data_IF_988747423891
#
_entry.id   IF_988747423891
#
_cell.length_a   1.000
_cell.length_b   1.000
_cell.length_c   1.000
_cell.angle_alpha   90.00
_cell.angle_beta   90.00
_cell.angle_gamma   90.00
#
_symmetry.space_group_name_H-M   'P 1'
#
loop_
_entity.id
_entity.type
_entity.pdbx_description
1 polymer ?
#
# COMPACT_ATOMS: atom_id res chain seq x y z
N UNK A 1 -52.90 -9.35 17.76
CA UNK A 1 -52.88 -8.14 17.96
C UNK A 1 -51.36 -8.42 18.48
N UNK A 2 -50.55 -7.69 17.94
CA UNK A 2 -51.01 -6.51 17.40
C UNK A 2 -49.21 -6.18 16.56
N UNK A 3 -49.29 -5.98 15.69
CA UNK A 3 -49.22 -4.25 14.23
C UNK A 3 -47.59 -3.87 14.89
N UNK A 4 -46.81 -4.03 13.61
CA UNK A 4 -46.16 -2.84 12.52
C UNK A 4 -45.71 -1.51 12.74
N UNK A 5 -45.11 -1.54 12.17
CA UNK A 5 -44.46 -0.17 11.68
C UNK A 5 -43.96 1.35 12.21
N UNK A 6 -43.03 1.61 10.70
CA UNK A 6 -42.55 3.07 10.48
C UNK A 6 -41.76 3.49 11.20
N UNK A 7 -40.26 4.38 10.71
CA UNK A 7 -40.41 5.09 9.33
C UNK A 7 -38.72 5.22 8.84
N UNK A 8 -38.48 4.98 7.23
CA UNK A 8 -37.49 5.29 7.43
C UNK A 8 -36.84 6.66 6.93
N UNK A 9 -35.65 7.18 6.12
CA UNK A 9 -35.89 8.07 5.09
C UNK A 9 -35.42 7.60 3.91
N UNK A 10 -36.00 7.81 2.86
CA UNK A 10 -35.45 7.62 1.10
C UNK A 10 -35.08 8.71 0.98
N UNK A 11 -34.02 8.70 0.05
CA UNK A 11 -33.67 9.39 -0.82
C UNK A 11 -33.45 8.93 -2.07
N UNK A 12 -34.76 9.20 -3.10
CA UNK A 12 -34.25 9.32 -4.56
C UNK A 12 -33.81 10.65 -5.06
N UNK A 13 -32.85 10.59 -6.00
CA UNK A 13 -32.63 11.64 -6.67
C UNK A 13 -32.39 11.03 -8.12
N UNK A 14 -33.01 11.69 -9.43
CA UNK A 14 -32.85 11.02 -10.65
C UNK A 14 -32.37 11.23 -11.39
N UNK A 15 -32.49 10.23 -12.54
CA UNK A 15 -31.89 10.14 -14.01
C UNK A 15 -31.75 10.78 -14.39
N UNK A 16 -30.45 12.13 -15.00
CA UNK A 16 -30.74 12.74 -16.04
C UNK A 16 -29.25 12.68 -17.27
N UNK A 17 -30.46 11.79 -18.39
CA UNK A 17 -29.58 11.79 -19.50
C UNK A 17 -28.96 12.92 -20.40
N UNK A 18 -28.05 13.13 -20.71
CA UNK A 18 -27.91 13.79 -22.08
C UNK A 18 -26.43 13.05 -22.49
N UNK A 19 -26.80 12.89 -23.83
CA UNK A 19 -25.74 12.40 -24.78
C UNK A 19 -24.50 13.38 -25.58
N UNK A 20 -23.29 12.96 -25.54
CA UNK A 20 -23.10 13.87 -27.07
C UNK A 20 -22.00 13.17 -28.00
N UNK A 21 -22.14 12.40 -28.98
CA UNK A 21 -21.59 11.52 -30.10
C UNK A 21 -20.21 12.63 -30.52
N UNK A 22 -19.53 11.47 -31.38
CA UNK A 22 -18.66 11.97 -32.43
C UNK A 22 -17.01 11.73 -31.72
N UNK A 23 -15.86 11.47 -32.09
CA UNK A 23 -15.33 10.34 -34.08
C UNK A 23 -15.07 9.85 -33.81
N UNK A 24 -14.82 8.27 -34.88
CA UNK A 24 -13.76 8.05 -35.21
C UNK A 24 -12.49 8.31 -36.37
N UNK A 25 -11.47 7.77 -35.88
CA UNK A 25 -10.34 7.60 -37.20
C UNK A 25 -9.12 8.31 -36.44
N UNK A 26 -7.87 7.90 -37.65
CA UNK A 26 -7.56 6.68 -37.46
C UNK A 26 -5.81 6.72 -37.42
N UNK A 27 -5.59 5.53 -37.49
CA UNK A 27 -4.19 4.95 -36.77
C UNK A 27 -2.82 5.69 -37.18
N UNK A 28 -1.73 6.03 -36.75
CA UNK A 28 -0.19 6.40 -37.15
C UNK A 28 0.70 5.56 -36.25
N UNK A 29 1.59 5.14 -36.87
CA UNK A 29 2.61 4.34 -36.16
C UNK A 29 3.95 4.84 -35.11
N UNK A 30 4.14 4.41 -34.30
CA UNK A 30 5.63 4.32 -33.64
C UNK A 30 6.48 5.43 -33.20
N UNK A 31 6.83 5.40 -31.87
CA UNK A 31 8.04 5.06 -31.47
C UNK A 31 7.94 5.17 -29.65
N UNK A 32 8.42 4.49 -29.20
CA UNK A 32 9.04 4.12 -27.16
C UNK A 32 8.36 4.65 -26.41
N UNK A 33 7.66 3.89 -25.73
CA UNK A 33 7.63 5.40 -24.17
C UNK A 33 6.18 4.86 -23.90
N UNK A 34 5.76 4.67 -22.90
CA UNK A 34 3.76 4.57 -22.45
C UNK A 34 3.96 6.19 -22.67
N UNK A 35 2.92 6.98 -22.84
CA UNK A 35 2.59 7.79 -23.02
C UNK A 35 2.15 8.57 -21.53
N UNK A 36 2.84 9.62 -20.93
CA UNK A 36 2.29 10.20 -19.37
C UNK A 36 0.97 9.80 -18.75
N UNK A 37 0.02 9.39 -19.91
CA UNK A 37 -1.32 9.57 -19.73
C UNK A 37 -2.21 8.25 -19.65
N UNK A 38 -1.58 7.53 -19.24
CA UNK A 38 -2.45 6.32 -19.59
C UNK A 38 -3.29 5.91 -17.93
N UNK A 39 -3.86 6.50 -17.59
CA UNK A 39 -4.68 6.72 -16.42
C UNK A 39 -5.87 6.93 -16.46
N UNK A 40 -7.09 6.54 -17.45
CA UNK A 40 -8.11 7.12 -17.53
C UNK A 40 -8.94 6.29 -16.49
N UNK A 41 -9.66 7.05 -15.70
CA UNK A 41 -10.63 6.48 -14.68
C UNK A 41 -10.77 7.95 -13.57
N UNK A 42 -12.19 7.88 -13.18
CA UNK A 42 -12.15 9.02 -12.14
C UNK A 42 -11.96 8.83 -10.92
N UNK A 43 -9.99 8.50 -11.01
CA UNK A 43 -9.43 8.87 -9.89
C UNK A 43 -8.82 9.97 -8.98
N UNK A 44 -9.27 11.21 -9.45
CA UNK A 44 -9.26 12.34 -8.95
C UNK A 44 -10.92 12.67 -8.44
N UNK A 45 -10.55 12.42 -6.78
CA UNK A 45 -11.65 13.39 -6.25
C UNK A 45 -10.16 14.36 -5.60
N UNK A 46 -10.34 15.57 -6.03
CA UNK A 46 -9.46 16.81 -5.55
C UNK A 46 -10.54 17.04 -3.94
N UNK A 47 -9.59 16.49 -3.30
CA UNK A 47 -10.12 17.14 -1.69
C UNK A 47 -9.31 18.16 -1.79
N UNK A 48 -10.26 19.42 -1.79
CA UNK A 48 -9.25 20.59 -1.02
C UNK A 48 -9.15 20.63 0.64
N UNK A 49 -7.91 20.43 0.49
CA UNK A 49 -7.32 20.81 2.00
C UNK A 49 -6.89 21.74 2.40
N UNK A 50 -8.27 22.82 2.64
CA UNK A 50 -8.16 23.96 3.31
C UNK A 50 -7.53 24.12 4.73
N UNK A 51 -6.21 23.38 4.80
CA UNK A 51 -5.54 23.57 6.40
C UNK A 51 -4.79 24.51 6.65
N UNK A 52 -5.90 25.25 7.01
CA UNK A 52 -5.90 26.53 7.93
C UNK A 52 -6.18 26.00 9.25
N UNK A 53 -4.53 25.41 9.47
CA UNK A 53 -4.58 25.64 11.02
C UNK A 53 -5.72 25.35 12.22
N UNK A 54 -7.05 24.54 11.50
CA UNK A 54 -8.20 24.37 12.06
C UNK A 54 -8.10 23.26 13.43
N UNK A 55 -8.39 23.18 14.65
CA UNK A 55 -8.19 22.39 15.37
C UNK A 55 -8.00 20.90 15.64
N UNK A 56 -7.09 20.03 15.38
CA UNK A 56 -7.13 18.41 15.43
C UNK A 56 -8.47 18.13 15.91
N UNK A 57 -9.16 17.41 15.27
CA UNK A 57 -10.43 16.92 15.53
C UNK A 57 -10.43 15.71 16.18
N UNK A 58 -11.74 15.32 17.30
CA UNK A 58 -11.37 14.66 17.99
C UNK A 58 -11.41 13.42 18.11
N UNK A 59 -11.81 12.60 16.52
CA UNK A 59 -10.76 11.21 16.35
C UNK A 59 -9.29 11.68 16.28
N UNK A 60 -9.34 12.54 15.27
CA UNK A 60 -7.57 12.91 15.53
C UNK A 60 -6.70 13.02 16.26
N UNK A 61 -7.11 13.28 17.44
CA UNK A 61 -6.68 13.43 18.57
C UNK A 61 -6.72 12.15 19.74
N UNK A 62 -7.68 11.16 18.96
CA UNK A 62 -8.04 9.79 19.63
C UNK A 62 -6.51 9.35 18.72
N UNK A 63 -6.22 9.08 17.27
CA UNK A 63 -4.93 8.82 16.65
C UNK A 63 -3.70 8.85 17.26
N UNK A 64 -3.51 10.24 17.24
CA UNK A 64 -2.46 10.46 17.70
C UNK A 64 -2.28 10.20 19.36
N UNK A 65 -2.78 9.71 20.41
CA UNK A 65 -2.36 9.35 21.21
C UNK A 65 -2.36 8.19 21.20
N UNK A 66 -3.25 7.37 20.34
CA UNK A 66 -2.99 5.92 19.79
C UNK A 66 -1.05 5.69 19.90
N UNK A 67 -0.54 6.85 18.23
CA UNK A 67 0.15 6.09 18.04
C UNK A 67 1.76 6.63 18.79
N UNK A 68 1.67 7.82 20.12
CA UNK A 68 2.14 8.04 21.11
C UNK A 68 2.43 6.74 21.89
N UNK A 69 1.59 6.12 22.24
CA UNK A 69 0.96 5.32 23.28
C UNK A 69 1.91 3.96 22.48
N UNK A 70 1.73 3.75 20.96
CA UNK A 70 2.74 2.45 20.06
C UNK A 70 3.89 2.71 20.13
N UNK A 71 4.39 4.20 20.23
CA UNK A 71 5.94 4.23 20.40
C UNK A 71 6.50 4.05 21.51
N UNK A 72 5.25 4.18 22.43
CA UNK A 72 6.55 3.92 24.31
C UNK A 72 6.59 2.72 24.11
N UNK A 73 5.19 1.41 23.48
CA UNK A 73 5.37 0.42 23.66
C UNK A 73 6.72 -0.59 22.69
N UNK A 74 6.58 0.50 21.14
CA UNK A 74 8.18 0.08 20.79
C UNK A 74 9.11 0.26 21.53
N UNK A 75 9.48 1.36 21.58
CA UNK A 75 10.73 2.00 22.55
C UNK A 75 10.48 0.61 23.90
N UNK A 76 10.27 0.65 24.51
CA UNK A 76 10.01 -0.56 25.71
C UNK A 76 10.08 -1.82 25.71
N UNK A 77 9.49 -2.21 24.34
CA UNK A 77 10.13 -3.46 23.96
C UNK A 77 11.25 -3.72 23.00
N UNK A 78 12.03 -2.66 22.56
CA UNK A 78 13.40 -2.30 22.15
C UNK A 78 14.30 -2.49 23.25
N UNK A 79 13.94 -1.95 24.30
CA UNK A 79 14.65 -1.80 25.62
C UNK A 79 15.41 -0.38 25.69
N UNK A 80 15.05 0.44 25.07
CA UNK A 80 15.19 1.83 24.98
C UNK A 80 14.34 2.42 25.78
N UNK A 81 14.88 4.30 25.95
CA UNK A 81 14.23 4.84 27.11
C UNK A 81 12.73 5.36 26.57
N UNK A 82 12.24 5.98 27.58
CA UNK A 82 10.59 6.32 27.21
C UNK A 82 11.00 8.03 26.53
N UNK A 83 10.34 8.55 25.27
CA UNK A 83 10.23 9.60 24.74
C UNK A 83 9.65 10.75 25.67
N UNK A 84 10.88 11.87 26.03
CA UNK A 84 10.80 12.95 26.39
C UNK A 84 10.19 14.38 26.08
N UNK A 85 9.18 15.09 26.63
CA UNK A 85 8.23 15.94 26.27
C UNK A 85 9.00 16.97 26.31
N UNK A 86 9.48 18.04 25.08
CA UNK A 86 10.01 19.41 25.37
C UNK A 86 9.37 20.18 24.53
N UNK A 87 8.00 19.38 24.40
CA UNK A 87 6.85 20.99 23.70
C UNK A 87 6.73 22.25 24.40
N UNK A 88 7.26 22.19 25.95
CA UNK A 88 7.36 23.33 26.55
C UNK A 88 8.15 24.63 25.98
N UNK A 89 9.08 23.75 25.75
CA UNK A 89 10.32 24.97 25.13
C UNK A 89 11.12 24.04 23.70
N UNK A 90 9.87 25.21 22.61
CA UNK A 90 10.15 25.11 21.56
C UNK A 90 11.30 25.78 20.95
N UNK A 91 11.50 24.83 19.72
CA UNK A 91 13.12 24.62 19.54
C UNK A 91 13.17 25.64 18.63
N UNK A 92 13.67 26.78 19.34
CA UNK A 92 13.97 28.20 17.90
C UNK A 92 15.34 28.20 17.17
N UNK A 93 15.31 28.79 16.23
CA UNK A 93 16.51 28.80 14.84
C UNK A 93 16.19 27.40 14.55
N UNK A 94 16.93 27.28 13.01
CA UNK A 94 17.41 26.38 12.21
C UNK A 94 18.99 25.73 12.61
N UNK A 95 19.54 25.78 13.32
CA UNK A 95 20.77 26.01 13.09
C UNK A 95 21.55 25.08 12.47
N UNK A 96 21.70 25.20 10.93
CA UNK A 96 22.65 23.54 10.37
C UNK A 96 21.58 22.95 9.88
N UNK A 97 20.20 22.98 9.71
CA UNK A 97 19.76 21.43 9.30
C UNK A 97 19.67 22.07 7.76
N UNK A 98 20.35 21.53 7.12
CA UNK A 98 20.40 21.24 5.29
C UNK A 98 19.39 20.36 5.41
N UNK A 99 18.93 19.18 5.79
CA UNK A 99 18.08 18.06 6.08
C UNK A 99 17.05 17.81 7.20
N UNK A 100 16.30 17.37 6.69
CA UNK A 100 14.98 17.35 7.76
C UNK A 100 14.29 16.23 6.83
N UNK A 101 14.32 14.86 7.55
CA UNK A 101 13.56 13.75 7.04
C UNK A 101 12.04 13.76 7.99
N UNK A 102 10.93 13.77 7.08
CA UNK A 102 9.89 13.89 8.19
C UNK A 102 9.41 12.73 7.39
N UNK A 103 8.71 11.61 8.39
CA UNK A 103 7.86 10.67 8.06
C UNK A 103 6.50 10.77 9.05
N UNK A 104 5.40 10.39 8.35
CA UNK A 104 4.09 10.51 8.89
C UNK A 104 3.43 8.96 8.63
N UNK A 105 3.48 8.26 9.70
CA UNK A 105 2.76 6.88 9.29
C UNK A 105 3.41 5.99 10.83
N UNK A 106 2.83 4.98 10.78
CA UNK A 106 3.05 3.90 12.42
C UNK A 106 4.14 4.00 12.66
N UNK A 107 4.25 4.01 14.19
CA UNK A 107 5.82 4.25 15.02
C UNK A 107 6.48 2.75 14.34
N UNK A 108 5.62 1.94 14.69
CA UNK A 108 5.51 0.39 14.60
C UNK A 108 6.55 -0.57 13.04
N UNK A 109 5.90 0.15 12.30
CA UNK A 109 6.33 0.05 10.77
C UNK A 109 7.90 0.99 10.38
N UNK A 110 7.89 1.76 11.10
CA UNK A 110 9.07 2.78 10.74
C UNK A 110 10.27 3.06 11.88
N UNK A 111 9.81 2.40 13.10
CA UNK A 111 11.02 2.45 14.18
C UNK A 111 12.47 2.11 13.72
N UNK A 112 12.58 0.57 13.12
CA UNK A 112 13.94 0.73 12.62
C UNK A 112 14.92 2.12 11.60
N UNK A 113 13.85 2.54 10.97
CA UNK A 113 14.17 3.30 10.25
C UNK A 113 14.84 4.58 10.81
N UNK A 114 13.34 5.13 11.78
CA UNK A 114 13.81 6.29 12.77
C UNK A 114 14.94 6.27 13.65
N UNK A 115 15.42 4.89 14.11
CA UNK A 115 16.82 4.94 15.42
C UNK A 115 17.98 4.67 14.14
N UNK A 116 17.58 4.01 12.84
CA UNK A 116 18.94 4.26 12.38
C UNK A 116 19.62 5.68 11.74
N UNK A 117 17.89 6.33 11.25
CA UNK A 117 18.53 7.76 11.28
C UNK A 117 18.53 8.74 12.34
N UNK A 118 18.49 8.74 13.10
CA UNK A 118 18.34 9.51 14.59
C UNK A 118 20.08 9.10 15.03
N UNK A 119 20.61 8.15 14.60
CA UNK A 119 22.34 7.65 14.54
C UNK A 119 22.75 8.44 13.84
N UNK A 120 22.52 8.50 11.90
CA UNK A 120 23.30 8.89 11.53
C UNK A 120 22.88 10.77 11.06
N UNK A 121 21.98 10.68 11.96
CA UNK A 121 21.58 12.39 11.48
C UNK A 121 20.74 13.08 12.71
N UNK A 122 21.48 12.89 13.98
CA UNK A 122 20.41 13.52 14.92
C UNK A 122 19.56 14.38 15.15
N UNK A 123 18.43 14.67 15.51
CA UNK A 123 17.30 15.43 15.49
C UNK A 123 17.24 16.16 14.52
N UNK A 124 17.12 15.50 13.09
CA UNK A 124 16.38 15.46 11.63
C UNK A 124 15.90 14.50 11.18
N UNK A 125 15.85 13.68 12.06
CA UNK A 125 14.99 12.65 12.00
C UNK A 125 13.45 12.51 12.47
N UNK A 126 12.45 13.23 11.81
CA UNK A 126 11.08 13.14 12.59
C UNK A 126 9.97 12.06 11.93
N UNK A 127 9.45 11.85 13.30
CA UNK A 127 8.17 11.21 13.42
C UNK A 127 7.18 12.09 13.51
N UNK A 128 5.90 12.26 12.57
CA UNK A 128 4.51 13.17 13.05
C UNK A 128 3.73 12.21 13.02
N UNK A 129 3.25 11.87 14.05
CA UNK A 129 1.96 11.53 14.81
C UNK A 129 0.68 11.68 14.61
N UNK A 130 0.30 12.91 13.95
CA UNK A 130 -0.81 13.07 12.73
C UNK A 130 -0.12 14.51 11.93
N UNK A 131 -1.38 14.20 10.81
CA UNK A 131 -1.21 15.41 9.53
C UNK A 131 -1.37 16.67 10.33
N UNK A 132 -1.91 17.30 11.38
CA UNK A 132 -2.00 18.27 12.00
C UNK A 132 -0.98 19.11 12.17
N UNK A 133 0.04 18.26 12.16
CA UNK A 133 1.89 18.86 12.50
C UNK A 133 1.96 19.20 11.48
N UNK A 134 1.44 19.15 10.48
CA UNK A 134 2.31 19.57 8.99
C UNK A 134 1.39 20.07 8.77
N UNK A 135 2.06 21.36 7.29
CA UNK A 135 1.64 22.89 6.60
C UNK A 135 2.00 22.35 5.50
N UNK A 136 1.22 22.18 4.66
CA UNK A 136 1.61 22.67 2.83
C UNK A 136 1.39 23.86 2.51
N UNK A 137 2.44 24.46 2.28
CA UNK A 137 2.61 26.18 1.54
C UNK A 137 3.03 26.35 0.30
N UNK A 138 2.59 27.06 -0.47
CA UNK A 138 3.25 27.37 -2.14
C UNK A 138 4.24 27.39 -2.08
N UNK A 139 5.39 26.48 -3.11
CA UNK A 139 6.75 26.87 -2.94
C UNK A 139 6.97 28.16 -3.85
N UNK A 140 7.84 29.03 -3.17
CA UNK A 140 8.40 30.06 -3.91
C UNK A 140 9.07 30.09 -5.39
N UNK A 141 8.03 30.54 -6.43
CA UNK A 141 9.02 30.78 -8.07
C UNK A 141 8.66 29.10 -8.76
N UNK A 142 7.31 28.55 -7.84
CA UNK A 142 7.37 27.08 -8.99
C UNK A 142 5.81 26.44 -8.78
N UNK A 143 5.14 27.27 -9.66
CA UNK A 143 3.71 27.21 -9.66
C UNK A 143 3.09 25.91 -9.48
N UNK A 144 2.14 25.45 -8.78
CA UNK A 144 2.16 23.95 -8.62
C UNK A 144 2.29 22.78 -7.79
N UNK A 145 3.92 23.76 -7.53
CA UNK A 145 3.96 23.12 -6.21
C UNK A 145 4.23 23.11 -4.96
N UNK A 146 4.53 22.76 -3.77
CA UNK A 146 4.00 23.29 -2.46
C UNK A 146 5.61 22.81 -1.61
N UNK A 147 5.76 23.56 -1.38
CA UNK A 147 6.77 23.21 0.55
C UNK A 147 6.31 22.14 1.86
N UNK A 148 6.88 21.27 2.47
CA UNK A 148 5.82 20.41 3.69
C UNK A 148 6.78 21.04 4.93
N UNK A 149 6.31 22.16 5.52
CA UNK A 149 6.34 22.47 6.71
C UNK A 149 5.98 21.44 8.30
N UNK A 150 6.69 21.64 9.18
CA UNK A 150 6.57 20.96 10.31
C UNK A 150 6.69 21.30 11.34
N UNK A 151 5.39 21.56 12.26
CA UNK A 151 5.07 22.13 13.30
C UNK A 151 6.27 21.98 14.64
N UNK A 152 5.59 19.98 14.67
CA UNK A 152 6.25 19.29 15.62
C UNK A 152 6.26 18.16 15.36
N UNK A 153 6.85 17.40 16.05
CA UNK A 153 7.45 15.66 16.11
C UNK A 153 7.89 15.19 16.79
N UNK A 154 7.93 13.72 17.00
CA UNK A 154 9.06 13.48 17.72
C UNK A 154 10.41 13.18 16.91
N UNK A 155 11.35 13.46 17.32
CA UNK A 155 12.71 13.91 16.78
C UNK A 155 13.66 12.35 17.53
N UNK A 156 14.44 11.85 16.71
CA UNK A 156 14.90 10.56 16.80
C UNK A 156 16.75 10.87 17.01
N UNK A 157 17.40 9.96 17.80
CA UNK A 157 18.82 10.55 18.21
C UNK A 157 20.03 9.50 18.66
N UNK A 158 20.68 9.30 18.95
CA UNK A 158 21.63 7.93 19.04
C UNK A 158 21.28 7.42 20.26
N UNK A 159 21.47 6.35 20.53
CA UNK A 159 21.01 5.26 21.48
C UNK A 159 19.43 5.20 22.00
N UNK A 160 18.54 5.43 20.80
CA UNK A 160 16.88 5.57 21.18
C UNK A 160 16.13 6.70 21.78
N UNK A 161 17.13 7.87 21.86
CA UNK A 161 16.20 8.56 22.37
C UNK A 161 15.67 9.47 22.10
N UNK A 162 14.59 9.80 22.39
CA UNK A 162 13.51 10.32 21.80
C UNK A 162 12.88 11.43 22.05
N UNK A 163 12.67 12.95 21.81
CA UNK A 163 11.89 14.07 22.27
C UNK A 163 10.53 14.38 21.23
N UNK A 164 9.67 14.65 22.14
CA UNK A 164 8.28 15.50 21.05
C UNK A 164 8.72 16.85 21.33
N UNK A 165 9.11 17.50 20.78
CA UNK A 165 9.88 18.48 19.92
C UNK A 165 8.29 19.63 18.84
N UNK A 166 8.35 21.00 19.85
CA UNK A 166 7.59 21.52 18.46
C UNK A 166 8.58 22.77 17.65
N UNK A 167 8.31 23.69 16.79
CA UNK A 167 9.25 23.88 16.05
C UNK A 167 9.18 25.07 15.79
N UNK A 168 9.66 26.62 15.87
CA UNK A 168 9.44 27.95 15.74
C UNK A 168 10.85 28.53 15.54
N UNK A 169 10.92 28.75 14.00
CA UNK A 169 10.21 28.71 12.73
C UNK A 169 9.69 27.41 12.98
N UNK A 170 8.78 26.82 11.69
CA UNK A 170 8.37 25.69 11.72
C UNK A 170 9.53 24.97 10.52
N UNK A 171 9.89 23.81 10.30
CA UNK A 171 10.90 23.08 10.21
C UNK A 171 10.45 22.91 8.89
N UNK A 172 11.25 23.23 7.44
CA UNK A 172 10.96 22.74 6.19
C UNK A 172 10.89 20.95 6.25
N UNK A 173 10.22 20.19 5.43
CA UNK A 173 10.71 18.88 5.22
C UNK A 173 11.78 19.09 3.83
N UNK A 174 12.64 18.00 4.14
CA UNK A 174 13.87 18.05 2.82
C UNK A 174 13.34 16.78 1.89
N UNK A 175 13.00 15.94 3.16
CA UNK A 175 12.28 14.32 2.63
C UNK A 175 11.31 13.91 3.21
N UNK A 176 10.14 13.25 2.61
CA UNK A 176 8.75 12.74 3.03
C UNK A 176 8.40 11.67 3.23
N UNK A 177 8.54 10.83 3.36
CA UNK A 177 8.04 9.68 3.83
C UNK A 177 6.27 9.53 4.47
N UNK A 178 5.74 8.77 3.90
CA UNK A 178 4.26 8.75 4.60
C UNK A 178 4.27 7.32 4.61
N UNK A 179 3.89 6.89 5.37
CA UNK A 179 3.18 5.60 5.41
C UNK A 179 1.40 5.46 5.28
N UNK A 180 1.26 5.10 4.04
CA UNK A 180 0.08 4.33 3.22
C UNK A 180 -0.47 3.59 4.00
N UNK A 181 -1.12 3.61 5.32
CA UNK A 181 -2.12 2.49 6.23
C UNK A 181 -3.40 2.28 5.86
N UNK A 182 -3.97 1.27 6.05
CA UNK A 182 -5.30 0.82 5.61
C UNK A 182 -6.70 1.08 6.14
N UNK A 183 -6.13 2.48 7.44
CA UNK A 183 -6.80 3.21 7.91
C UNK A 183 -8.29 4.06 6.94
N UNK A 184 -9.42 3.81 7.31
CA UNK A 184 -10.41 4.53 6.47
C UNK A 184 -10.06 6.34 6.48
N UNK A 185 -9.54 6.92 5.66
CA UNK A 185 -9.48 8.44 5.89
C UNK A 185 -8.05 9.09 5.48
N UNK A 186 -7.22 8.12 6.82
CA UNK A 186 -6.16 8.66 7.18
C UNK A 186 -4.89 8.36 5.95
N UNK A 187 -5.19 7.06 5.13
CA UNK A 187 -4.35 7.13 4.10
C UNK A 187 -4.40 8.25 2.75
N UNK A 188 -6.24 8.70 2.60
CA UNK A 188 -6.27 9.64 1.90
C UNK A 188 -5.56 10.83 2.14
N UNK A 189 -5.70 11.66 3.29
CA UNK A 189 -5.14 12.89 3.52
C UNK A 189 -3.60 12.98 3.96
N UNK A 190 -3.09 11.51 4.04
CA UNK A 190 -1.94 11.53 3.80
C UNK A 190 -0.95 12.02 2.56
N UNK A 191 -1.80 10.76 1.72
CA UNK A 191 -1.97 10.79 0.01
C UNK A 191 -1.69 12.60 -0.47
N UNK A 192 -2.82 12.83 -0.12
CA UNK A 192 -2.65 14.38 -0.87
C UNK A 192 -1.56 15.54 -0.02
N UNK A 193 -1.27 15.11 1.03
CA UNK A 193 0.05 15.71 1.64
C UNK A 193 0.99 15.34 0.66
N UNK A 194 1.31 13.99 0.65
CA UNK A 194 2.64 14.01 -0.50
C UNK A 194 2.47 14.26 -1.80
N UNK A 195 0.85 14.88 -2.38
CA UNK A 195 1.29 15.51 -3.62
C UNK A 195 1.47 16.68 -3.68
N UNK A 196 2.59 16.60 -5.47
CA UNK A 196 2.65 18.18 -5.61
C UNK A 196 3.66 18.77 -4.81
N UNK A 197 4.85 17.73 -3.75
CA UNK A 197 5.87 18.38 -3.11
C UNK A 197 7.58 18.61 -4.11
N UNK A 198 7.80 19.74 -3.22
CA UNK A 198 9.12 20.17 -3.68
C UNK A 198 10.36 18.75 -3.41
N UNK A 199 9.90 18.19 -2.62
CA UNK A 199 10.90 17.33 -1.30
C UNK A 199 10.71 16.22 -2.08
N UNK A 200 11.86 15.23 -2.54
CA UNK A 200 11.28 14.01 -2.78
C UNK A 200 10.79 13.05 -1.71
N UNK A 201 9.79 12.25 -1.84
CA UNK A 201 8.87 11.47 -1.25
C UNK A 201 8.95 9.81 -1.37
N UNK A 202 8.32 9.50 -0.48
CA UNK A 202 8.26 7.85 -0.89
C UNK A 202 7.46 7.32 -2.18
N UNK A 203 6.57 6.15 -1.92
CA UNK A 203 6.08 5.99 -2.70
C UNK A 203 4.65 6.54 -2.87
N UNK A 204 3.82 7.00 -4.14
CA UNK A 204 3.09 7.87 -4.56
C UNK A 204 1.84 7.20 -4.13
N UNK A 205 0.76 7.50 -3.73
CA UNK A 205 -0.62 6.98 -3.43
C UNK A 205 -0.73 5.86 -4.21
N UNK A 206 -0.93 6.28 -5.90
CA UNK A 206 -1.16 5.51 -7.27
C UNK A 206 -0.34 3.98 -7.55
N UNK A 207 1.25 4.62 -6.92
CA UNK A 207 1.95 3.43 -6.80
C UNK A 207 1.87 2.18 -5.78
N UNK A 208 1.81 3.17 -4.61
CA UNK A 208 1.29 2.02 -3.25
C UNK A 208 0.10 0.85 -3.39
N UNK A 209 -1.07 1.65 -4.09
CA UNK A 209 -2.21 1.13 -4.51
C UNK A 209 -2.03 -0.18 -5.93
N UNK A 210 -1.38 0.32 -6.65
CA UNK A 210 -1.25 -0.51 -7.72
C UNK A 210 -0.27 -1.90 -7.25
N UNK A 211 0.74 -1.62 -6.11
CA UNK A 211 1.66 -2.68 -5.86
C UNK A 211 0.64 -3.27 -4.08
N UNK A 212 -0.20 -2.95 -4.04
CA UNK A 212 -0.90 -3.47 -2.76
C UNK A 212 -1.56 -3.80 -3.40
N UNK A 213 -2.24 -4.25 -4.82
CA UNK A 213 -2.58 -4.82 -5.70
C UNK A 213 -2.30 -6.45 -5.98
N UNK A 214 -2.32 -7.69 -5.70
CA UNK A 214 -1.71 -8.75 -5.91
C UNK A 214 -1.82 -9.26 -7.49
N UNK A 215 -3.21 -9.36 -8.23
CA UNK A 215 -3.42 -9.10 -9.31
C UNK A 215 -2.85 -7.76 -10.19
N UNK A 216 -2.70 -6.28 -9.95
CA UNK A 216 -2.00 -5.62 -10.45
C UNK A 216 -0.52 -5.92 -10.44
N UNK A 217 0.12 -6.02 -9.49
CA UNK A 217 1.28 -6.26 -9.69
C UNK A 217 2.11 -7.23 -10.10
N UNK A 218 1.17 -8.79 -10.32
CA UNK A 218 1.58 -9.65 -10.47
C UNK A 218 1.38 -9.55 -12.66
N UNK A 219 0.54 -8.71 -12.78
CA UNK A 219 0.19 -8.66 -14.09
C UNK A 219 1.42 -7.64 -14.82
N UNK A 220 1.98 -6.92 -14.09
CA UNK A 220 3.01 -5.79 -14.00
C UNK A 220 4.61 -6.48 -14.15
N UNK A 221 4.58 -7.56 -13.39
CA UNK A 221 5.83 -8.30 -13.05
C UNK A 221 5.91 -9.41 -14.42
N UNK A 222 4.76 -9.63 -15.04
CA UNK A 222 4.91 -10.99 -16.02
C UNK A 222 4.82 -10.11 -17.02
N UNK A 223 4.71 -9.24 -17.30
CA UNK A 223 4.65 -8.57 -18.76
C UNK A 223 6.26 -7.72 -18.93
N UNK A 224 6.82 -7.29 -18.05
CA UNK A 224 8.02 -6.84 -18.11
C UNK A 224 9.14 -7.90 -18.48
N UNK A 225 8.81 -9.12 -18.57
CA UNK A 225 9.55 -9.72 -19.10
C UNK A 225 10.78 -10.57 -17.75
N UNK A 226 11.78 -11.61 -17.41
CA UNK A 226 12.87 -11.74 -16.84
C UNK A 226 12.52 -11.90 -15.23
N UNK A 227 11.10 -11.36 -14.51
CA UNK A 227 10.96 -11.72 -13.34
C UNK A 227 9.32 -12.75 -13.73
N UNK A 228 9.97 -13.93 -12.71
CA UNK A 228 9.30 -15.35 -13.24
C UNK A 228 8.04 -15.08 -11.85
N UNK A 229 6.76 -15.12 -12.09
CA UNK A 229 5.35 -14.90 -11.31
C UNK A 229 5.32 -16.79 -10.78
N UNK A 230 4.82 -16.48 -9.88
CA UNK A 230 4.01 -17.90 -9.72
C UNK A 230 2.56 -17.71 -10.43
N UNK A 231 2.20 -18.69 -11.07
CA UNK A 231 1.22 -19.52 -11.61
C UNK A 231 -0.17 -19.35 -11.25
N UNK A 232 -0.81 -18.12 -11.60
CA UNK A 232 -1.78 -17.47 -11.24
C UNK A 232 -3.51 -17.93 -12.19
N UNK A 233 -3.93 -18.35 -11.81
CA UNK A 233 -5.87 -17.82 -12.30
C UNK A 233 -6.59 -17.03 -11.31
N UNK A 234 -7.35 -15.76 -12.09
CA UNK A 234 -7.54 -14.51 -11.40
C UNK A 234 -8.86 -14.79 -12.22
N UNK A 235 -10.07 -14.48 -11.60
CA UNK A 235 -11.29 -14.72 -11.67
C UNK A 235 -11.68 -12.99 -10.98
N UNK A 236 -12.04 -12.01 -12.02
CA UNK A 236 -12.32 -10.72 -11.74
C UNK A 236 -14.04 -10.15 -11.77
N UNK A 237 -14.41 -9.46 -11.23
CA UNK A 237 -15.53 -9.20 -11.35
C UNK A 237 -15.36 -7.58 -11.66
N UNK A 238 -15.54 -7.15 -13.10
CA UNK A 238 -15.86 -5.49 -13.51
C UNK A 238 -14.25 -5.27 -13.15
N UNK A 239 -13.34 -5.97 -14.33
CA UNK A 239 -11.33 -5.55 -13.80
C UNK A 239 -11.58 -4.08 -14.16
N UNK A 240 -10.25 -3.66 -13.38
CA UNK A 240 -10.12 -2.11 -14.01
C UNK A 240 -9.34 -1.86 -15.42
N UNK A 241 -9.34 -0.81 -15.84
CA UNK A 241 -8.79 -0.68 -17.07
C UNK A 241 -7.23 -0.95 -17.31
N UNK A 242 -6.60 -1.12 -16.18
CA UNK A 242 -5.20 -1.81 -16.40
C UNK A 242 -5.00 -2.76 -16.80
N UNK A 243 -6.01 -3.59 -16.77
CA UNK A 243 -6.06 -5.19 -16.69
C UNK A 243 -6.51 -5.51 -18.24
N UNK A 244 -7.76 -4.45 -19.08
CA UNK A 244 -8.35 -4.50 -19.81
C UNK A 244 -7.23 -4.48 -21.24
N UNK A 245 -6.48 -5.64 -21.95
CA UNK A 245 -6.32 -4.93 -23.36
C UNK A 245 -4.48 -6.29 -23.06
N UNK A 246 -4.03 -6.63 -22.44
CA UNK A 246 -3.04 -7.53 -22.15
C UNK A 246 -3.51 -8.77 -22.52
N UNK A 247 -2.33 -9.62 -23.69
CA UNK A 247 -2.39 -11.20 -23.77
C UNK A 247 -2.13 -11.46 -22.54
N UNK A 248 -2.01 -12.81 -22.09
CA UNK A 248 -2.07 -13.33 -20.95
C UNK A 248 -0.62 -14.09 -20.71
N UNK A 249 0.08 -13.62 -19.84
CA UNK A 249 1.43 -14.00 -19.92
C UNK A 249 1.54 -15.57 -19.35
N UNK A 250 1.82 -16.14 -20.19
CA UNK A 250 2.26 -17.92 -19.98
C UNK A 250 1.62 -18.13 -18.65
N UNK A 251 1.69 -17.73 -17.36
CA UNK A 251 1.95 -17.98 -16.09
C UNK A 251 0.71 -17.28 -15.48
N UNK A 252 -0.30 -15.64 -16.13
CA UNK A 252 -1.45 -15.04 -15.59
C UNK A 252 -2.37 -15.15 -16.37
N UNK A 253 -3.42 -16.31 -15.59
CA UNK A 253 -4.80 -16.46 -17.09
C UNK A 253 -6.29 -15.59 -15.87
N UNK A 254 -6.27 -14.92 -16.80
CA UNK A 254 -7.71 -13.74 -16.25
C UNK A 254 -8.97 -14.58 -16.78
N UNK A 255 -10.11 -14.09 -15.64
CA UNK A 255 -11.07 -15.11 -16.13
C UNK A 255 -12.21 -13.25 -15.70
N UNK A 256 -12.70 -13.05 -16.80
CA UNK A 256 -13.92 -11.80 -16.52
C UNK A 256 -14.97 -12.15 -15.98
N UNK A 257 -15.56 -12.08 -14.83
CA UNK A 257 -16.63 -12.63 -14.84
C UNK A 257 -17.77 -11.55 -15.19
N UNK A 258 -19.23 -12.66 -15.73
CA UNK A 258 -20.36 -11.86 -15.77
C UNK A 258 -20.97 -11.40 -15.39
N UNK A 259 -21.32 -11.80 -13.73
CA UNK A 259 -22.06 -11.43 -12.75
C UNK A 259 -20.83 -12.14 -11.82
N UNK A 260 -21.56 -12.03 -10.23
CA UNK A 260 -21.39 -12.66 -9.02
C UNK A 260 -21.94 -14.18 -8.65
N UNK A 261 -23.51 -14.37 -9.22
CA UNK A 261 -23.61 -15.29 -9.47
C UNK A 261 -23.39 -16.60 -10.69
N UNK A 262 -24.30 -18.01 -10.30
CA UNK A 262 -24.20 -18.61 -11.48
C UNK A 262 -23.53 -19.18 -12.46
N UNK A 263 -21.75 -18.71 -11.99
CA UNK A 263 -20.64 -18.59 -12.73
C UNK A 263 -20.15 -19.96 -12.40
N UNK A 264 -20.89 -21.31 -11.68
CA UNK A 264 -20.07 -21.98 -10.95
C UNK A 264 -19.74 -23.15 -12.01
N UNK A 265 -20.07 -23.51 -12.81
CA UNK A 265 -19.82 -24.04 -14.18
C UNK A 265 -18.60 -23.57 -15.12
N UNK A 266 -18.51 -22.60 -14.94
CA UNK A 266 -17.27 -21.49 -15.45
C UNK A 266 -16.37 -21.81 -14.48
N UNK A 267 -16.57 -21.67 -13.22
CA UNK A 267 -15.45 -21.88 -12.33
C UNK A 267 -14.72 -23.06 -11.95
N UNK A 268 -15.65 -23.52 -12.18
CA UNK A 268 -14.89 -25.68 -11.67
C UNK A 268 -14.19 -25.96 -13.24
N UNK A 269 -14.23 -25.38 -14.42
CA UNK A 269 -14.38 -25.64 -15.70
C UNK A 269 -12.63 -24.93 -15.82
N UNK A 270 -13.10 -23.59 -15.22
CA UNK A 270 -11.39 -22.81 -15.05
C UNK A 270 -10.42 -23.30 -14.44
N UNK A 271 -10.93 -23.33 -13.05
CA UNK A 271 -10.32 -24.19 -11.63
C UNK A 271 -9.54 -25.65 -12.40
N UNK A 272 -10.52 -26.35 -13.03
CA UNK A 272 -9.76 -27.71 -13.41
C UNK A 272 -8.45 -27.59 -14.46
N UNK A 273 -8.93 -26.73 -15.47
CA UNK A 273 -7.88 -26.53 -16.60
C UNK A 273 -7.06 -25.98 -15.79
N UNK A 274 -6.94 -24.93 -14.84
CA UNK A 274 -5.52 -24.57 -14.46
C UNK A 274 -4.81 -25.62 -13.55
N UNK A 275 -5.84 -26.28 -12.53
CA UNK A 275 -5.09 -27.28 -12.08
C UNK A 275 -4.67 -28.41 -12.59
N UNK A 276 -4.81 -28.79 -13.84
CA UNK A 276 -4.45 -29.53 -14.86
C UNK A 276 -3.42 -28.99 -15.78
N UNK A 277 -3.03 -27.77 -15.99
CA UNK A 277 -1.87 -27.39 -16.49
C UNK A 277 -0.79 -27.26 -16.48
N UNK A 278 0.31 -27.58 -17.39
CA UNK A 278 1.56 -26.75 -17.02
C UNK A 278 2.45 -26.15 -16.61
N UNK A 279 1.49 -24.78 -16.59
CA UNK A 279 1.94 -24.02 -15.49
C UNK A 279 2.50 -23.74 -14.16
N UNK A 280 1.46 -25.06 -13.49
CA UNK A 280 2.07 -25.03 -11.77
C UNK A 280 2.89 -25.81 -11.75
N UNK A 281 3.68 -26.16 -12.69
CA UNK A 281 4.79 -27.16 -12.70
C UNK A 281 4.92 -28.19 -11.64
N UNK A 282 6.10 -28.58 -10.47
CA UNK A 282 5.46 -29.96 -9.52
C UNK A 282 4.62 -28.64 -8.43
N UNK A 283 3.98 -28.07 -8.48
CA UNK A 283 3.10 -27.48 -7.25
C UNK A 283 2.04 -28.46 -6.90
N UNK A 284 2.25 -28.63 -5.48
CA UNK A 284 1.24 -30.13 -4.89
C UNK A 284 0.33 -29.40 -4.54
N UNK A 285 0.16 -27.89 -3.89
CA UNK A 285 -1.16 -26.90 -3.62
C UNK A 285 -1.32 -25.35 -4.21
N UNK A 286 -2.32 -25.22 -4.00
CA UNK A 286 -2.64 -23.99 -4.44
C UNK A 286 -2.97 -23.03 -3.63
N UNK A 287 -2.87 -21.64 -3.58
CA UNK A 287 -3.02 -20.84 -2.93
C UNK A 287 -4.40 -20.11 -2.77
N UNK A 288 -5.36 -19.67 -2.30
CA UNK A 288 -6.74 -19.09 -2.61
C UNK A 288 -6.87 -17.54 -2.22
N UNK A 289 -6.57 -16.75 -2.34
CA UNK A 289 -6.86 -14.75 -2.15
C UNK A 289 -7.39 -14.54 -2.47
N UNK A 290 -8.15 -13.12 -1.84
CA UNK A 290 -8.79 -11.83 -2.80
C UNK A 290 -7.86 -10.93 -3.24
N UNK A 291 -7.62 -10.40 -4.23
CA UNK A 291 -6.94 -9.50 -4.73
C UNK A 291 -7.92 -8.15 -4.90
N UNK A 292 -7.30 -6.65 -4.19
CA UNK A 292 -7.49 -5.84 -4.04
C UNK A 292 -6.97 -5.01 -3.21
N UNK A 293 -6.57 -3.43 -2.64
CA UNK A 293 -5.61 -2.81 -1.82
C UNK A 293 -6.51 -3.34 -0.31
N UNK A 294 -7.54 -3.21 -0.93
CA UNK A 294 -8.69 -3.19 0.45
C UNK A 294 -8.33 -3.99 1.48
N UNK A 295 -7.58 -5.54 0.74
CA UNK A 295 -7.64 -6.63 1.40
C UNK A 295 -6.45 -6.94 2.15
N UNK A 296 -5.23 -5.93 2.58
CA UNK A 296 -3.84 -5.88 2.71
C UNK A 296 -3.95 -6.15 4.28
N UNK A 297 -2.93 -7.42 4.74
CA UNK A 297 -2.80 -7.31 6.15
C UNK A 297 -4.04 -8.24 6.91
N UNK A 298 -5.25 -8.58 5.90
CA UNK A 298 -6.76 -9.11 6.61
C UNK A 298 -7.26 -10.66 6.25
N UNK A 299 -6.06 -11.09 5.42
CA UNK A 299 -6.38 -12.49 4.91
C UNK A 299 -5.44 -13.44 5.49
N UNK A 300 -6.50 -14.46 6.11
CA UNK A 300 -5.70 -15.75 6.23
C UNK A 300 -5.08 -16.80 5.17
N UNK A 301 -4.16 -17.50 4.67
CA UNK A 301 -4.16 -17.66 3.67
C UNK A 301 -4.72 -19.04 3.78
N UNK A 302 -5.32 -19.39 2.50
CA UNK A 302 -6.50 -20.77 2.64
C UNK A 302 -5.24 -21.40 1.19
N UNK A 303 -4.67 -22.74 1.95
CA UNK A 303 -3.98 -24.02 0.88
C UNK A 303 -5.00 -24.77 0.77
N UNK A 304 -4.90 -25.35 -0.70
CA UNK A 304 -5.65 -26.22 -0.78
C UNK A 304 -4.54 -27.05 -1.82
N UNK A 305 -5.26 -29.01 -1.34
CA UNK A 305 -4.17 -29.54 -2.22
C UNK A 305 -4.47 -29.53 -3.50
N UNK A 306 -3.90 -29.77 -4.69
CA UNK A 306 -3.95 -29.58 -6.25
C UNK A 306 -4.83 -30.28 -6.55
N UNK A 307 -4.87 -31.94 -6.08
CA UNK A 307 -5.92 -33.11 -6.16
C UNK A 307 -7.28 -32.59 -6.04
N UNK A 308 -7.46 -31.44 -5.02
CA UNK A 308 -8.73 -31.51 -4.39
C UNK A 308 -9.63 -30.33 -5.42
N UNK A 309 -10.00 -30.71 -6.89
CA UNK A 309 -10.65 -29.77 -7.92
C UNK A 309 -11.49 -29.51 -6.90
N UNK A 310 -12.52 -30.18 -7.03
CA UNK A 310 -14.05 -29.82 -6.13
C UNK A 310 -13.76 -28.79 -4.84
N UNK A 311 -12.87 -29.02 -4.05
CA UNK A 311 -12.97 -27.94 -3.05
C UNK A 311 -12.24 -26.79 -3.45
N UNK A 312 -11.59 -26.61 -4.20
CA UNK A 312 -10.75 -25.20 -4.42
C UNK A 312 -11.78 -24.40 -5.16
N UNK A 313 -12.57 -25.01 -6.21
CA UNK A 313 -13.63 -24.69 -7.04
C UNK A 313 -14.82 -23.99 -6.21
N UNK A 314 -15.49 -24.98 -5.42
CA UNK A 314 -16.20 -24.28 -4.17
C UNK A 314 -15.80 -23.54 -3.07
N UNK A 315 -14.38 -23.44 -2.70
CA UNK A 315 -14.04 -21.91 -2.38
C UNK A 315 -13.82 -20.95 -2.86
N UNK A 316 -13.56 -20.82 -4.18
CA UNK A 316 -13.48 -19.69 -4.89
C UNK A 316 -14.91 -19.21 -5.43
N UNK A 317 -15.78 -20.29 -5.55
CA UNK A 317 -17.71 -19.58 -5.69
C UNK A 317 -18.02 -18.78 -3.73
N UNK A 318 -17.31 -19.47 -2.73
CA UNK A 318 -17.82 -18.90 -1.82
C UNK A 318 -17.12 -17.44 -1.51
N UNK A 319 -16.34 -17.39 -2.46
CA UNK A 319 -15.85 -16.14 -2.21
C UNK A 319 -16.34 -14.94 -3.27
N UNK A 320 -16.27 -15.43 -4.41
CA UNK A 320 -16.96 -14.40 -5.65
C UNK A 320 -18.17 -13.66 -4.74
N UNK A 321 -19.17 -14.46 -4.15
CA UNK A 321 -20.23 -13.90 -4.01
C UNK A 321 -20.11 -12.61 -2.81
N UNK A 322 -18.77 -12.51 -2.24
CA UNK A 322 -18.38 -11.19 -1.19
C UNK A 322 -17.42 -10.63 -2.05
N UNK A 323 -17.19 -10.27 -3.34
CA UNK A 323 -16.47 -9.20 -3.71
C UNK A 323 -16.99 -8.32 -4.20
N UNK A 324 -16.52 -6.82 -4.48
CA UNK A 324 -16.77 -5.57 -4.12
C UNK A 324 -16.36 -5.41 -6.20
N UNK A 325 -16.77 -4.46 -6.82
CA UNK A 325 -16.65 -4.12 -7.65
C UNK A 325 -14.53 -3.83 -7.77
N UNK A 326 -13.88 -3.79 -9.18
CA UNK A 326 -12.41 -4.08 -9.52
C UNK A 326 -12.02 -5.25 -8.22
N UNK A 327 -12.14 -6.08 -7.55
CA UNK A 327 -12.15 -6.79 -6.81
C UNK A 327 -11.90 -8.47 -7.42
N UNK A 328 -10.49 -9.30 -7.15
CA UNK A 328 -10.78 -10.67 -7.45
C UNK A 328 -10.13 -11.82 -6.58
N UNK A 329 -10.84 -12.97 -7.36
CA UNK A 329 -10.17 -14.46 -6.52
C UNK A 329 -9.38 -14.95 -7.37
N UNK A 330 -8.20 -15.11 -6.29
CA UNK A 330 -6.18 -15.47 -7.06
C UNK A 330 -6.38 -16.81 -6.87
N UNK A 331 -6.27 -17.70 -7.50
CA UNK A 331 -5.49 -19.27 -7.28
C UNK A 331 -4.56 -18.93 -7.68
N UNK A 332 -3.69 -19.46 -6.72
CA UNK A 332 -1.97 -19.34 -6.88
C UNK A 332 -1.28 -20.26 -6.92
N UNK A 333 -0.20 -20.96 -7.56
CA UNK A 333 0.39 -21.79 -7.39
C UNK A 333 1.13 -21.70 -5.75
N UNK A 334 1.21 -22.77 -5.11
CA UNK A 334 2.45 -22.45 -3.77
C UNK A 334 3.75 -23.20 -4.17
N UNK A 335 4.24 -21.91 -4.36
CA UNK A 335 6.13 -21.79 -4.62
C UNK A 335 6.38 -23.07 -3.50
N UNK A 336 7.12 -24.18 -3.32
CA UNK A 336 7.57 -24.55 -2.15
C UNK A 336 8.52 -23.80 -1.85
N UNK A 337 9.13 -23.46 -0.47
CA UNK A 337 10.32 -22.95 0.45
C UNK A 337 12.14 -23.53 -0.74
N UNK A 338 12.29 -22.19 -0.72
CA UNK A 338 13.57 -22.36 -1.57
C UNK A 338 14.13 -23.74 -0.30
N UNK A 339 14.53 -24.88 -1.30
CA UNK A 339 15.77 -25.77 -0.82
C UNK A 339 17.16 -25.08 -1.00
N UNK A 340 17.44 -24.38 -0.01
CA UNK A 340 18.59 -23.88 0.64
C UNK A 340 20.19 -24.86 0.24
N UNK A 341 20.94 -24.89 -0.43
CA UNK A 341 22.24 -25.97 -0.71
C UNK A 341 22.45 -25.81 0.76
N UNK A 342 22.10 -27.17 1.45
CA UNK A 342 22.76 -27.41 2.86
C UNK A 342 23.54 -28.76 2.65
N UNK A 343 25.18 -28.30 3.14
CA UNK A 343 25.81 -29.08 3.55
C UNK A 343 25.29 -30.23 4.57
N UNK A 344 25.15 -30.96 4.58
CA UNK A 344 24.51 -32.77 5.56
C UNK A 344 23.15 -31.94 6.18
N UNK A 345 22.31 -32.56 5.85
CA UNK A 345 20.93 -32.74 6.10
C UNK A 345 20.88 -32.73 7.36
N UNK A 346 20.20 -31.39 7.55
CA UNK A 346 19.61 -31.74 9.94
C UNK A 346 18.57 -31.97 9.49
N UNK A 347 17.72 -32.59 10.68
CA UNK A 347 16.68 -32.81 10.56
C UNK A 347 15.61 -32.36 10.70
N UNK A 348 14.17 -32.38 9.96
CA UNK A 348 13.34 -31.23 9.43
C UNK A 348 12.99 -30.60 11.44
N UNK A 349 13.29 -28.98 11.04
CA UNK A 349 13.16 -28.56 12.58
C UNK A 349 11.70 -27.79 11.92
N UNK A 350 11.14 -27.19 12.98
CA UNK A 350 9.81 -26.57 12.87
C UNK A 350 9.73 -25.30 11.91
N UNK A 351 8.80 -25.37 11.05
CA UNK A 351 8.42 -25.00 9.78
C UNK A 351 8.32 -23.27 10.00
N UNK A 352 9.74 -22.56 9.38
CA UNK A 352 10.11 -21.01 10.21
C UNK A 352 9.23 -20.46 8.78
N UNK A 353 8.33 -19.21 8.95
CA UNK A 353 8.03 -18.46 8.28
C UNK A 353 8.85 -17.45 8.04
N UNK A 354 9.81 -16.58 6.82
CA UNK A 354 10.15 -15.51 7.22
C UNK A 354 9.88 -14.64 6.21
N UNK A 355 9.70 -13.65 6.68
CA UNK A 355 9.75 -12.19 5.77
C UNK A 355 10.95 -11.42 5.31
N UNK A 356 11.21 -11.59 3.79
CA UNK A 356 12.70 -10.92 3.79
C UNK A 356 11.99 -9.72 3.28
N UNK A 357 11.94 -8.27 3.75
CA UNK A 357 12.37 -6.56 3.40
C UNK A 357 13.56 -6.76 2.71
N UNK A 358 13.74 -5.98 1.84
CA UNK A 358 14.36 -5.29 1.76
C UNK A 358 14.29 -3.93 1.25
N UNK A 359 15.59 -2.55 1.66
CA UNK A 359 14.81 -1.46 1.03
C UNK A 359 15.66 -1.13 0.31
N UNK A 360 15.07 -1.04 -1.24
CA UNK A 360 15.64 -0.03 -2.42
C UNK A 360 15.44 1.69 -2.42
N UNK A 361 16.80 2.09 -2.13
CA UNK A 361 17.04 3.45 -2.05
C UNK A 361 17.51 3.98 -3.91
N UNK A 362 17.20 5.12 -3.99
CA UNK A 362 17.92 5.82 -5.05
C UNK A 362 18.66 6.50 -4.52
N UNK A 363 20.46 5.87 -5.63
CA UNK A 363 21.14 7.28 -4.86
C UNK A 363 21.47 8.26 -5.56
N UNK A 364 22.40 9.70 -5.07
CA UNK A 364 22.41 10.75 -6.03
C UNK A 364 22.08 10.73 -7.36
N UNK A 365 22.59 9.64 -8.08
CA UNK A 365 22.92 9.37 -9.43
C UNK A 365 21.53 8.60 -9.93
N UNK A 366 20.55 8.27 -9.43
CA UNK A 366 19.24 7.63 -10.16
C UNK A 366 19.35 6.55 -10.10
N UNK A 367 20.61 6.05 -9.14
CA UNK A 367 20.82 4.38 -9.18
C UNK A 367 20.08 3.68 -8.20
N UNK A 368 19.69 2.38 -8.65
CA UNK A 368 19.06 1.73 -7.30
C UNK A 368 20.11 1.16 -6.13
N UNK A 369 20.15 1.32 -4.68
CA UNK A 369 21.07 0.70 -3.94
C UNK A 369 19.95 0.13 -3.20
N UNK A 370 20.42 -0.97 -3.22
CA UNK A 370 19.96 -2.59 -2.12
C UNK A 370 21.00 -2.31 -0.67
N UNK A 371 19.94 -1.77 0.28
CA UNK A 371 20.40 -1.89 1.63
C UNK A 371 19.84 -2.75 2.86
N UNK A 372 20.58 -3.89 3.08
CA UNK A 372 20.39 -4.61 3.93
C UNK A 372 18.87 -5.77 4.67
N UNK A 373 18.86 -6.86 3.65
CA UNK A 373 17.95 -7.99 4.12
C UNK A 373 18.08 -7.78 5.84
N UNK A 374 16.78 -7.39 5.70
CA UNK A 374 15.92 -8.00 7.67
C UNK A 374 15.38 -9.26 7.50
N UNK A 375 15.66 -10.05 7.73
CA UNK A 375 14.81 -11.20 8.47
C UNK A 375 14.09 -11.22 9.15
N UNK A 376 12.29 -10.97 9.60
CA UNK A 376 11.80 -11.23 10.93
C UNK A 376 11.14 -12.57 10.35
N UNK A 377 11.54 -13.48 11.74
CA UNK A 377 10.75 -14.62 12.21
C UNK A 377 8.78 -14.16 12.71
N UNK A 378 8.11 -14.88 11.80
CA UNK A 378 6.69 -14.47 12.27
C UNK A 378 6.46 -15.41 13.43
#
# INVERSE_FOLDING_TARGET
>A
QLSSDQLGPQWDCPLGSKGLEDKEGPWGGGSGLPPPDCFPGSWRLDVGLDCKGSPEGAEARAWTAYYYSLLQSCLQQAGLPETQDRSQVPRTGCPGAEVTLCVLGSPSTFLSVLLEGGVQSPGNMLLCLSPAWLTKVPAPGRPGEAALLVSKAVSFHPGGLTFLDDFVPQRQATYFLVGLGPGPGQGREAAELARDLTCPTGASAELARLLEDRLLSRHLLAQRGGVAVPATLAFTYKPPTLLRGGDGSPGLRLVELSGKEGQETLVKEEVGAFLHSEALGDALQVAIKLSSWRWRGRQALRLHPRAEVGTVADTVVALLEKLEEEESVLVEAVCPPARLPSPGNPPPGPELALRICAVVCRTQGDRPLLSKVRAAQV
#
